data_IF_349746997872
#
_entry.id   IF_349746997872
#
_cell.length_a   1.000
_cell.length_b   1.000
_cell.length_c   1.000
_cell.angle_alpha   90.00
_cell.angle_beta   90.00
_cell.angle_gamma   90.00
#
_symmetry.space_group_name_H-M   'P 1'
#
loop_
_entity.id
_entity.type
_entity.pdbx_description
1 polymer ?
#
# COMPACT_ATOMS: atom_id res chain seq x y z
N UNK A 1 -16.29 12.53 -5.29
CA UNK A 1 -17.35 12.17 -4.51
C UNK A 1 -18.65 12.42 -6.14
N UNK A 2 -19.12 11.86 -5.56
CA UNK A 2 -20.55 11.84 -6.90
C UNK A 2 -21.24 12.19 -6.50
N UNK A 3 -21.16 12.97 -7.38
CA UNK A 3 -22.04 14.69 -7.07
C UNK A 3 -22.10 16.07 -7.98
N UNK A 4 -22.88 17.07 -7.60
CA UNK A 4 -22.42 18.41 -8.19
C UNK A 4 -21.59 18.71 -6.76
N UNK A 5 -20.34 19.37 -6.63
CA UNK A 5 -19.93 19.87 -5.51
C UNK A 5 -20.48 21.39 -4.65
N UNK A 6 -20.57 21.38 -3.54
CA UNK A 6 -21.28 21.91 -2.80
C UNK A 6 -20.61 23.41 -2.97
N UNK A 7 -21.16 24.99 -2.40
CA UNK A 7 -20.38 26.29 -2.40
C UNK A 7 -19.00 26.43 -2.04
N UNK A 8 -18.43 25.02 -0.77
CA UNK A 8 -17.87 25.23 -0.06
C UNK A 8 -16.62 24.36 -0.80
N UNK A 9 -17.39 23.33 -1.76
CA UNK A 9 -16.42 22.27 -2.41
C UNK A 9 -15.56 22.42 -3.77
N UNK A 10 -14.37 22.01 -3.94
CA UNK A 10 -14.00 22.17 -5.33
C UNK A 10 -13.26 21.01 -6.03
N UNK A 11 -14.18 20.88 -6.71
CA UNK A 11 -14.16 19.55 -7.69
C UNK A 11 -12.90 19.12 -8.36
N UNK A 12 -12.72 18.06 -8.30
CA UNK A 12 -10.74 17.77 -8.41
C UNK A 12 -10.34 18.03 -9.50
N UNK A 13 -11.07 17.98 -10.76
CA UNK A 13 -10.94 17.85 -11.73
C UNK A 13 -10.42 19.23 -12.42
N UNK A 14 -10.68 20.05 -11.44
CA UNK A 14 -10.52 22.00 -11.84
C UNK A 14 -8.77 21.83 -10.98
N UNK A 15 -8.55 21.25 -10.41
CA UNK A 15 -7.60 21.04 -9.30
C UNK A 15 -6.52 20.07 -10.42
N UNK A 16 -6.82 19.45 -11.24
CA UNK A 16 -6.01 18.23 -12.12
C UNK A 16 -5.72 18.68 -12.90
N UNK A 17 -6.69 19.60 -13.59
CA UNK A 17 -6.56 20.27 -15.24
C UNK A 17 -5.94 21.54 -15.32
N UNK A 18 -5.31 22.39 -13.83
CA UNK A 18 -4.50 23.72 -14.11
C UNK A 18 -3.47 23.14 -14.38
N UNK A 19 -2.78 24.57 -15.19
CA UNK A 19 -1.60 24.62 -15.90
C UNK A 19 -0.30 25.00 -15.20
N UNK A 20 -0.92 24.56 -13.78
CA UNK A 20 0.28 25.33 -12.62
C UNK A 20 0.65 23.90 -12.48
N UNK A 21 2.09 23.76 -12.89
CA UNK A 21 3.39 22.63 -12.08
C UNK A 21 4.35 22.93 -11.44
N UNK A 22 4.37 24.39 -10.66
CA UNK A 22 5.38 24.83 -9.97
C UNK A 22 4.94 24.37 -9.00
N UNK A 23 5.94 23.75 -8.56
CA UNK A 23 6.82 23.65 -7.37
C UNK A 23 6.03 24.42 -5.81
N UNK A 24 5.13 24.15 -4.77
CA UNK A 24 4.80 24.78 -4.01
C UNK A 24 5.71 25.65 -2.85
N UNK A 25 6.58 26.32 -2.40
CA UNK A 25 7.59 26.84 -1.93
C UNK A 25 6.66 26.90 -0.38
N UNK A 26 6.99 26.09 0.71
CA UNK A 26 6.64 25.90 1.70
C UNK A 26 7.64 25.52 2.69
N UNK A 27 7.85 26.14 3.63
CA UNK A 27 8.93 26.28 4.62
C UNK A 27 8.47 24.61 5.75
N UNK A 28 8.55 23.69 5.64
CA UNK A 28 8.20 22.85 6.09
C UNK A 28 9.03 22.81 7.68
N UNK A 29 8.73 21.80 9.02
CA UNK A 29 9.53 21.76 10.05
C UNK A 29 8.64 20.65 10.29
N UNK A 30 9.82 19.45 11.35
CA UNK A 30 9.36 18.12 11.38
C UNK A 30 7.79 17.99 12.24
N UNK A 31 7.51 19.30 12.83
CA UNK A 31 6.31 19.18 13.71
C UNK A 31 5.59 19.51 12.91
N UNK A 32 4.65 19.97 11.67
CA UNK A 32 4.34 20.45 11.10
C UNK A 32 3.42 18.99 10.74
N UNK A 33 1.94 19.41 10.44
CA UNK A 33 0.82 18.56 10.61
C UNK A 33 1.01 17.73 8.49
N UNK A 34 0.84 16.46 8.60
CA UNK A 34 1.15 15.99 7.01
C UNK A 34 0.21 15.07 6.94
N UNK A 35 -0.29 14.08 7.68
CA UNK A 35 -1.72 13.80 7.69
C UNK A 35 -2.54 13.33 8.79
N UNK A 36 -3.76 12.94 8.10
CA UNK A 36 -5.43 13.11 9.05
C UNK A 36 -5.69 12.05 8.55
N UNK A 37 -5.67 10.79 9.24
CA UNK A 37 -6.17 9.68 9.41
C UNK A 37 -7.45 9.33 10.20
N UNK A 38 -8.54 8.75 9.22
CA UNK A 38 -9.84 8.68 9.64
C UNK A 38 -9.52 6.89 10.22
N UNK A 39 -10.09 6.81 11.62
CA UNK A 39 -10.38 5.33 12.12
C UNK A 39 -11.94 5.01 12.19
N UNK A 40 -12.40 4.07 12.33
CA UNK A 40 -13.97 3.94 12.34
C UNK A 40 -14.04 3.60 14.09
N UNK A 41 -14.55 4.77 14.75
CA UNK A 41 -14.44 4.57 16.04
C UNK A 41 -16.05 3.43 16.29
N UNK A 42 -15.29 2.81 17.60
CA UNK A 42 -16.26 2.24 18.19
C UNK A 42 -17.57 2.27 18.41
N UNK A 43 -17.76 3.84 18.45
CA UNK A 43 -18.73 4.96 19.40
C UNK A 43 -19.59 5.43 17.54
N UNK A 44 -19.16 4.87 16.70
CA UNK A 44 -20.35 5.05 15.63
C UNK A 44 -19.51 6.47 14.79
N UNK A 45 -19.22 7.31 16.02
CA UNK A 45 -17.90 8.77 15.04
C UNK A 45 -16.55 8.47 14.83
N UNK A 46 -16.08 8.49 13.59
CA UNK A 46 -14.88 8.44 13.07
C UNK A 46 -14.18 9.11 14.34
N UNK A 47 -12.90 9.06 14.45
CA UNK A 47 -11.97 9.21 14.81
C UNK A 47 -11.02 9.96 13.91
N UNK A 48 -9.89 11.04 14.01
CA UNK A 48 -9.05 11.87 13.64
C UNK A 48 -7.34 12.00 13.83
N UNK A 49 -6.77 11.03 13.82
CA UNK A 49 -5.45 10.73 13.96
C UNK A 49 -4.66 11.36 13.26
N UNK A 50 -3.70 12.36 13.92
CA UNK A 50 -2.78 13.43 13.08
C UNK A 50 -1.90 12.49 13.16
N UNK A 51 -0.47 13.01 12.27
CA UNK A 51 0.43 12.47 11.97
C UNK A 51 1.45 14.38 11.33
N UNK A 52 2.77 14.10 12.16
CA UNK A 52 3.69 15.14 11.85
C UNK A 52 4.17 14.62 10.41
N UNK A 53 5.45 15.36 9.96
CA UNK A 53 5.75 15.09 9.22
C UNK A 53 7.04 14.46 9.72
N UNK A 54 7.77 14.82 10.82
CA UNK A 54 8.53 13.86 11.34
C UNK A 54 8.14 12.13 11.55
N UNK A 55 6.95 12.05 12.55
CA UNK A 55 6.56 10.64 12.39
C UNK A 55 5.75 9.95 11.02
N UNK A 56 5.94 10.50 9.88
CA UNK A 56 5.61 9.93 8.75
C UNK A 56 6.92 9.29 8.32
N UNK A 57 8.33 10.37 8.28
CA UNK A 57 9.53 10.04 7.89
C UNK A 57 9.73 9.01 8.99
N UNK A 58 10.12 8.75 10.12
CA UNK A 58 10.38 7.78 10.87
C UNK A 58 9.47 6.73 10.88
N UNK A 59 8.62 6.41 10.65
CA UNK A 59 7.99 5.61 10.63
C UNK A 59 8.03 4.45 8.93
N UNK A 60 8.29 5.23 7.84
CA UNK A 60 9.14 5.09 6.85
C UNK A 60 10.47 4.39 6.63
N UNK A 61 11.20 4.78 7.52
CA UNK A 61 12.47 4.15 7.89
C UNK A 61 12.47 3.27 9.06
N UNK A 62 11.82 2.97 10.15
CA UNK A 62 11.45 1.76 10.85
C UNK A 62 11.14 1.19 9.82
N UNK A 63 10.21 0.72 9.01
CA UNK A 63 9.69 0.10 8.57
C UNK A 63 10.60 -0.34 7.38
N UNK A 64 11.32 0.21 7.02
CA UNK A 64 12.67 0.17 5.78
C UNK A 64 13.75 -0.91 6.35
N UNK A 65 13.73 -0.36 7.78
CA UNK A 65 14.88 -1.09 8.19
C UNK A 65 14.49 -2.84 9.00
N UNK A 66 13.67 -2.61 9.07
CA UNK A 66 12.79 -3.84 10.08
C UNK A 66 12.90 -5.17 9.19
N UNK A 67 13.00 -4.85 7.71
CA UNK A 67 12.88 -6.10 6.81
C UNK A 67 14.21 -6.40 6.00
N UNK A 68 15.04 -5.74 6.41
CA UNK A 68 17.18 -5.98 5.44
C UNK A 68 16.83 -5.97 4.42
N UNK A 69 15.91 -4.34 3.82
CA UNK A 69 15.69 -4.23 2.69
C UNK A 69 16.83 -3.21 2.13
N UNK A 70 17.84 -3.48 2.83
CA UNK A 70 18.56 -1.67 2.87
C UNK A 70 19.60 -2.08 1.09
N UNK A 71 19.54 -2.86 0.49
CA UNK A 71 20.45 -3.11 -0.34
C UNK A 71 19.61 -3.67 -1.86
N UNK A 72 18.44 -3.74 -1.68
CA UNK A 72 18.10 -4.27 -3.25
C UNK A 72 16.29 -3.23 -3.37
N UNK A 73 16.61 -3.15 -4.98
CA UNK A 73 15.15 -2.42 -5.09
C UNK A 73 13.77 -2.84 -4.72
N UNK A 74 13.49 -2.31 -4.12
CA UNK A 74 12.14 -2.71 -3.53
C UNK A 74 10.93 -2.52 -4.56
N UNK A 75 10.29 -3.39 -4.84
CA UNK A 75 9.02 -2.60 -5.44
C UNK A 75 7.78 -3.43 -5.05
N UNK A 76 6.78 -2.81 -4.75
CA UNK A 76 6.10 -2.94 -3.50
C UNK A 76 4.32 -2.82 -4.04
N UNK A 77 3.49 -4.32 -4.04
CA UNK A 77 2.38 -4.00 -4.61
C UNK A 77 1.06 -4.03 -3.62
N UNK A 78 0.35 -3.19 -3.72
CA UNK A 78 -1.02 -3.21 -2.86
C UNK A 78 -2.05 -2.49 -3.64
N UNK A 79 -3.52 -3.18 -3.21
CA UNK A 79 -4.55 -2.69 -3.73
C UNK A 79 -5.21 -1.74 -2.04
N UNK A 80 -4.80 -2.09 -1.63
CA UNK A 80 -5.26 -1.11 -0.12
C UNK A 80 -5.31 0.62 -0.38
N UNK A 81 -6.55 1.34 -0.34
CA UNK A 81 -7.07 2.85 -0.39
C UNK A 81 -6.07 3.59 0.07
N UNK A 82 -5.78 5.08 -0.18
CA UNK A 82 -4.61 5.54 0.36
C UNK A 82 -5.47 6.30 1.28
N UNK A 83 -6.21 6.23 1.61
CA UNK A 83 -7.09 6.56 2.97
C UNK A 83 -6.85 5.56 4.21
N UNK A 84 -6.41 4.60 4.21
CA UNK A 84 -5.86 3.81 5.22
C UNK A 84 -4.48 3.64 5.15
N UNK A 85 -4.35 3.24 7.03
CA UNK A 85 -2.92 3.25 7.17
C UNK A 85 -2.15 2.06 6.46
N UNK A 86 -2.68 0.94 6.30
CA UNK A 86 -1.58 0.16 5.20
C UNK A 86 -1.00 0.53 4.05
N UNK A 87 -2.18 0.84 3.64
CA UNK A 87 -1.22 1.91 2.42
C UNK A 87 -0.03 2.58 2.67
N UNK A 88 -0.86 3.54 3.15
CA UNK A 88 0.32 5.23 3.89
C UNK A 88 1.61 4.01 4.11
N UNK A 89 1.40 3.17 4.94
CA UNK A 89 3.04 2.27 5.45
C UNK A 89 3.50 2.14 4.55
N UNK A 90 3.24 1.38 3.77
CA UNK A 90 3.88 0.95 2.60
C UNK A 90 4.15 2.40 1.64
N UNK A 91 3.24 2.96 1.06
CA UNK A 91 4.43 3.92 0.81
C UNK A 91 5.30 4.84 0.96
N UNK A 92 5.50 5.09 2.49
CA UNK A 92 6.23 5.67 2.89
C UNK A 92 7.48 4.84 3.20
N UNK A 93 7.51 3.47 3.07
CA UNK A 93 8.72 2.62 3.33
C UNK A 93 9.30 2.64 1.82
N UNK A 94 8.14 2.63 0.81
CA UNK A 94 8.88 2.57 -0.71
C UNK A 94 9.57 3.95 -0.59
N UNK A 95 9.28 5.11 -0.24
CA UNK A 95 9.50 6.51 -0.45
C UNK A 95 10.95 6.64 0.76
N UNK A 96 11.19 5.68 1.82
CA UNK A 96 12.56 5.72 2.68
C UNK A 96 13.48 4.72 2.00
N UNK A 97 12.83 3.74 1.43
CA UNK A 97 13.81 2.99 0.30
C UNK A 97 14.08 3.44 -1.06
N UNK A 98 14.01 4.72 -1.78
CA UNK A 98 13.40 4.74 -2.97
C UNK A 98 13.13 4.03 -3.93
N UNK A 99 11.73 3.27 -3.64
CA UNK A 99 11.71 1.87 -3.91
C UNK A 99 10.51 2.69 -5.04
N UNK A 100 9.85 1.04 -5.53
CA UNK A 100 8.86 1.27 -6.86
C UNK A 100 7.63 0.80 -5.93
N UNK A 101 6.24 1.76 -6.14
CA UNK A 101 4.73 1.53 -5.33
C UNK A 101 4.08 1.10 -6.48
N UNK A 102 3.47 -0.13 -6.25
CA UNK A 102 2.58 -0.28 -7.56
C UNK A 102 0.85 -0.44 -6.41
N UNK A 103 0.38 0.67 -6.85
CA UNK A 103 -1.11 0.41 -6.23
C UNK A 103 -2.10 0.34 -7.32
N UNK A 104 -2.71 -0.51 -7.32
CA UNK A 104 -3.86 -1.67 -7.70
C UNK A 104 -5.46 -0.72 -7.99
N UNK A 105 -6.20 -0.94 -8.37
CA UNK A 105 -7.25 -0.81 -8.54
C UNK A 105 -8.71 -2.24 -8.42
N UNK A 106 -8.19 -3.02 -8.62
CA UNK A 106 -8.70 -3.96 -8.40
C UNK A 106 -7.95 -5.80 -7.64
N UNK A 107 -8.67 -6.45 -7.63
CA UNK A 107 -8.09 -7.92 -7.19
C UNK A 107 -8.43 -9.09 -7.99
N UNK A 108 -8.47 -8.83 -9.16
CA UNK A 108 -8.43 -10.07 -10.13
C UNK A 108 -7.29 -10.72 -10.06
N UNK A 109 -7.34 -12.21 -10.07
CA UNK A 109 -5.93 -12.67 -9.93
C UNK A 109 -4.53 -12.84 -11.52
N UNK A 110 -5.54 -12.61 -12.78
CA UNK A 110 -4.87 -12.56 -13.77
C UNK A 110 -4.43 -11.43 -13.49
N UNK A 111 -4.67 -9.99 -13.30
CA UNK A 111 -4.28 -8.90 -13.46
C UNK A 111 -3.14 -8.77 -12.21
N UNK A 112 -3.14 -9.30 -11.11
CA UNK A 112 -2.37 -9.37 -10.06
C UNK A 112 -1.06 -10.01 -10.53
N UNK A 113 -0.89 -11.10 -11.10
CA UNK A 113 0.07 -11.71 -11.60
C UNK A 113 0.56 -11.19 -12.62
N UNK A 114 -0.03 -10.67 -13.42
CA UNK A 114 0.75 -10.09 -14.98
C UNK A 114 1.35 -8.89 -14.11
N UNK A 115 0.80 -7.83 -13.00
CA UNK A 115 1.66 -7.06 -12.27
C UNK A 115 2.72 -7.25 -11.71
N UNK A 116 3.08 -8.49 -11.25
CA UNK A 116 3.86 -8.98 -10.30
C UNK A 116 5.09 -9.44 -11.28
N UNK A 117 5.18 -10.11 -12.56
CA UNK A 117 5.90 -9.87 -13.59
C UNK A 117 6.18 -8.64 -14.41
N UNK A 118 5.32 -7.91 -14.55
CA UNK A 118 5.67 -6.77 -15.78
C UNK A 118 6.28 -5.98 -14.58
N UNK A 119 6.26 -5.51 -13.07
CA UNK A 119 7.20 -5.05 -12.43
C UNK A 119 8.30 -5.59 -11.21
N UNK A 120 8.22 -6.85 -11.79
CA UNK A 120 8.69 -7.45 -10.59
C UNK A 120 9.00 -7.32 -9.25
N UNK A 121 7.66 -7.17 -9.02
CA UNK A 121 7.01 -7.25 -7.54
C UNK A 121 7.78 -8.00 -6.39
N UNK A 122 8.56 -7.28 -5.32
CA UNK A 122 9.38 -8.27 -4.14
C UNK A 122 8.70 -8.22 -3.11
N UNK A 123 7.87 -7.09 -2.82
CA UNK A 123 6.65 -7.42 -1.23
C UNK A 123 5.41 -6.91 -2.06
N UNK A 124 4.57 -7.80 -1.17
CA UNK A 124 3.31 -7.47 -1.80
C UNK A 124 2.14 -7.16 -0.74
N UNK A 125 1.50 -6.51 -0.19
CA UNK A 125 0.35 -6.34 0.81
C UNK A 125 -1.19 -6.22 0.00
N UNK A 126 -1.57 -7.54 1.05
CA UNK A 126 -3.09 -7.75 1.09
C UNK A 126 -3.89 -7.92 1.77
N UNK A 127 -4.83 -6.80 2.16
CA UNK A 127 -5.76 -6.98 3.15
C UNK A 127 -7.40 -6.84 3.21
N UNK A 128 -8.21 -8.12 3.29
CA UNK A 128 -7.73 -9.17 4.39
C UNK A 128 -6.92 -10.00 3.77
N UNK A 129 -6.21 -10.59 4.95
CA UNK A 129 -5.53 -12.61 4.46
C UNK A 129 -6.41 -13.49 3.32
N UNK A 130 -7.75 -13.05 3.36
CA UNK A 130 -8.46 -13.89 2.48
C UNK A 130 -8.14 -13.34 0.82
N UNK A 131 -8.17 -12.65 0.40
CA UNK A 131 -7.43 -11.91 -1.21
C UNK A 131 -6.34 -13.16 -1.10
N UNK A 132 -5.38 -13.62 -0.63
CA UNK A 132 -4.66 -14.55 -0.72
C UNK A 132 -4.72 -15.79 -1.43
N UNK A 133 -6.27 -16.15 -0.86
CA UNK A 133 -6.81 -17.84 -0.87
C UNK A 133 -7.42 -17.44 -2.50
N UNK A 134 -8.04 -15.97 -2.50
CA UNK A 134 -8.92 -16.14 -3.81
C UNK A 134 -7.75 -16.02 -5.04
N UNK A 135 -6.07 -15.31 -4.56
CA UNK A 135 -5.04 -15.70 -5.94
C UNK A 135 -4.71 -17.19 -5.95
N UNK A 136 -4.67 -17.87 -4.57
CA UNK A 136 -4.16 -19.41 -4.74
C UNK A 136 -5.15 -20.30 -5.17
N UNK A 137 -6.66 -19.96 -5.07
CA UNK A 137 -7.61 -20.90 -5.73
C UNK A 137 -8.21 -20.45 -7.18
N UNK A 138 -7.07 -19.69 -7.51
CA UNK A 138 -7.47 -19.71 -9.17
C UNK A 138 -6.59 -20.26 -9.79
N UNK A 139 -5.38 -20.91 -9.03
CA UNK A 139 -4.65 -21.23 -9.91
C UNK A 139 -3.79 -21.21 -11.22
N UNK A 140 -3.91 -19.86 -11.07
CA UNK A 140 -3.06 -19.03 -12.42
C UNK A 140 -1.78 -18.86 -11.94
N UNK A 141 -1.70 -18.64 -10.50
CA UNK A 141 0.19 -18.66 -9.76
C UNK A 141 0.91 -19.93 -10.51
N UNK A 142 0.45 -20.98 -10.99
CA UNK A 142 1.39 -21.98 -11.59
C UNK A 142 1.77 -21.74 -12.74
N UNK A 143 1.19 -20.85 -13.47
CA UNK A 143 1.68 -20.87 -14.90
C UNK A 143 2.64 -19.62 -15.05
N UNK A 144 2.83 -18.59 -13.69
CA UNK A 144 3.38 -17.33 -13.60
C UNK A 144 4.45 -17.12 -12.46
N UNK A 145 5.32 -16.57 -13.34
CA UNK A 145 6.93 -16.42 -12.55
C UNK A 145 6.38 -15.03 -11.32
N UNK A 146 6.63 -16.24 -10.09
CA UNK A 146 6.41 -15.66 -8.82
C UNK A 146 7.79 -15.58 -7.98
N UNK A 147 8.72 -15.50 -8.43
CA UNK A 147 10.16 -16.17 -8.02
C UNK A 147 10.49 -14.41 -7.79
N UNK A 148 10.88 -13.33 -8.05
CA UNK A 148 10.43 -11.91 -7.56
C UNK A 148 9.78 -11.65 -6.25
N UNK A 149 8.86 -12.14 -5.25
CA UNK A 149 8.35 -12.05 -4.80
C UNK A 149 9.08 -12.76 -3.58
N UNK A 150 9.75 -11.79 -2.68
CA UNK A 150 10.29 -11.64 -1.33
C UNK A 150 9.35 -11.88 0.25
N UNK A 151 8.23 -10.82 0.00
CA UNK A 151 7.85 -10.87 1.22
C UNK A 151 6.03 -10.40 0.73
N UNK A 152 5.41 -11.55 1.75
CA UNK A 152 3.78 -11.29 1.61
C UNK A 152 3.34 -10.89 3.17
N UNK A 153 2.71 -9.62 2.89
CA UNK A 153 2.33 -9.15 4.47
C UNK A 153 0.67 -9.06 3.84
N UNK A 154 0.22 -9.18 5.54
CA UNK A 154 -1.41 -9.42 5.42
C UNK A 154 -1.74 -8.34 6.63
N UNK A 155 -2.44 -8.10 7.11
CA UNK A 155 -3.46 -7.22 8.10
C UNK A 155 -4.61 -7.19 7.80
N UNK A 156 -5.29 -7.10 9.20
CA UNK A 156 -7.19 -6.75 8.94
C UNK A 156 -7.99 -8.06 9.01
N UNK A 157 -7.50 -9.19 9.86
CA UNK A 157 -7.74 -10.31 9.74
C UNK A 157 -6.90 -11.67 10.31
N UNK A 158 -7.75 -12.94 10.67
CA UNK A 158 -7.17 -14.09 10.64
C UNK A 158 -6.26 -14.69 9.56
N UNK A 159 -5.17 -15.16 9.97
CA UNK A 159 -4.24 -16.05 9.24
C UNK A 159 -4.49 -17.18 9.54
N UNK A 160 -4.57 -18.52 9.28
CA UNK A 160 -4.94 -19.53 9.47
C UNK A 160 -3.51 -20.26 9.12
N UNK A 161 -3.19 -21.18 9.58
CA UNK A 161 -1.66 -22.27 9.16
C UNK A 161 -1.65 -22.78 7.68
N UNK A 162 -2.96 -23.53 7.80
CA UNK A 162 -3.62 -23.51 6.26
C UNK A 162 -3.51 -22.48 5.39
N UNK A 163 -3.60 -20.96 5.48
CA UNK A 163 -3.37 -19.94 4.58
C UNK A 163 -2.12 -19.55 4.55
N UNK A 164 -1.06 -19.47 5.78
CA UNK A 164 0.39 -19.56 5.47
C UNK A 164 0.94 -20.71 4.46
N UNK A 165 0.58 -21.59 4.95
CA UNK A 165 1.35 -22.83 3.93
C UNK A 165 0.62 -22.41 2.05
N UNK A 166 -0.53 -22.06 1.60
CA UNK A 166 -0.63 -21.55 0.72
C UNK A 166 -0.33 -20.38 0.00
N UNK A 167 0.11 -19.74 1.23
CA UNK A 167 1.07 -18.47 0.61
C UNK A 167 2.56 -18.65 0.16
N UNK A 168 3.19 -19.79 1.21
CA UNK A 168 4.39 -19.94 0.84
C UNK A 168 4.36 -20.76 -0.16
N UNK A 169 3.44 -21.60 -0.67
CA UNK A 169 2.91 -22.22 -2.34
C UNK A 169 3.17 -21.66 -3.19
N UNK A 170 2.69 -20.40 -3.19
CA UNK A 170 2.77 -19.61 -4.31
C UNK A 170 3.71 -18.77 -4.35
N UNK A 171 4.72 -18.24 -3.19
CA UNK A 171 5.27 -17.41 -3.30
C UNK A 171 6.60 -18.31 -2.37
N UNK A 172 7.35 -19.03 -2.73
CA UNK A 172 8.43 -20.16 -2.39
C UNK A 172 9.78 -19.09 -1.84
N UNK A 173 10.03 -18.53 -2.35
CA UNK A 173 10.87 -16.90 -1.81
C UNK A 173 10.67 -16.03 -0.92
N UNK A 174 9.35 -16.01 -0.60
CA UNK A 174 8.38 -14.83 0.29
C UNK A 174 8.65 -15.36 1.95
N UNK A 175 8.66 -14.46 2.32
CA UNK A 175 8.73 -14.32 3.56
C UNK A 175 7.39 -13.70 4.01
N UNK A 176 6.81 -14.04 5.13
CA UNK A 176 5.51 -13.65 6.35
C UNK A 176 5.67 -12.93 7.38
#
# INVERSE_FOLDING_TARGET
VKGEPKADEIELSTLLNGDDDSEAQVDLTADDESVIILTSGTTGTSKAVLRTQSMMREYGLMLAIENDNSHKPEVALTHCPFFHTACLSILVKMLALCGTFVLVDRVDPEFIFEQIEKYGVTMMLMVPPLLYMRLYDSGIWKQRDTSTLREAQFTGGKCSIDYVNKIFEMFPNGKL
#
